data_IF_631368725364
#
_entry.id   IF_631368725364
#
_cell.length_a   1.000
_cell.length_b   1.000
_cell.length_c   1.000
_cell.angle_alpha   90.00
_cell.angle_beta   90.00
_cell.angle_gamma   90.00
#
_symmetry.space_group_name_H-M   'P 1'
#
loop_
_entity.id
_entity.type
_entity.pdbx_description
1 polymer ?
#
# COMPACT_ATOMS: atom_id res chain seq x y z
N UNK A 1 14.84 -8.36 -12.91
CA UNK A 1 14.73 -7.88 -11.37
C UNK A 1 13.32 -7.20 -11.17
N UNK A 2 12.62 -8.26 -10.46
CA UNK A 2 11.14 -8.01 -10.30
C UNK A 2 10.93 -6.59 -9.83
N UNK A 3 9.74 -6.07 -9.84
CA UNK A 3 9.20 -4.84 -9.43
C UNK A 3 8.10 -4.76 -8.91
N UNK A 4 7.86 -3.99 -7.64
CA UNK A 4 6.85 -3.68 -7.59
C UNK A 4 6.28 -2.45 -6.86
N UNK A 5 5.01 -1.77 -6.94
CA UNK A 5 4.37 -0.71 -6.72
C UNK A 5 3.30 -1.09 -5.67
N UNK A 6 3.53 -0.99 -4.66
CA UNK A 6 2.60 -0.71 -3.81
C UNK A 6 2.11 0.42 -2.66
N UNK A 7 0.46 0.73 -3.06
CA UNK A 7 0.05 2.41 -2.71
C UNK A 7 -0.93 2.12 -1.59
N UNK A 8 -0.40 2.82 -0.66
CA UNK A 8 -1.25 2.59 1.21
C UNK A 8 -1.87 3.54 1.12
N UNK A 9 -2.95 3.22 1.47
CA UNK A 9 -4.20 4.20 1.77
C UNK A 9 -4.47 3.90 3.54
N UNK A 10 -5.10 5.12 4.23
CA UNK A 10 -5.67 4.70 5.67
C UNK A 10 -6.82 3.85 5.12
N UNK A 11 -7.60 3.51 3.86
CA UNK A 11 -8.80 2.76 3.50
C UNK A 11 -10.15 3.55 3.86
N UNK A 12 -10.98 3.16 3.13
CA UNK A 12 -12.78 3.42 2.44
C UNK A 12 -13.12 2.18 2.86
N UNK A 13 -14.49 2.02 3.44
CA UNK A 13 -15.31 0.91 3.27
C UNK A 13 -16.65 1.01 2.23
N UNK A 14 -16.23 2.46 2.14
CA UNK A 14 -17.77 2.41 0.59
C UNK A 14 -16.90 2.82 -0.68
N UNK A 15 -17.76 1.97 -1.10
CA UNK A 15 -17.18 1.37 -2.67
C UNK A 15 -16.96 2.83 -3.57
N UNK A 16 -18.06 3.27 -3.55
CA UNK A 16 -18.33 4.28 -4.43
C UNK A 16 -17.22 5.62 -4.47
N UNK A 17 -16.57 6.24 -3.37
CA UNK A 17 -15.83 6.87 -3.08
C UNK A 17 -14.09 6.45 -2.87
N UNK A 18 -13.87 4.87 -2.79
CA UNK A 18 -13.01 4.21 -3.17
C UNK A 18 -12.31 4.00 -4.88
N UNK A 19 -13.48 4.05 -5.70
CA UNK A 19 -13.58 4.04 -6.73
C UNK A 19 -12.83 5.29 -7.40
N UNK A 20 -13.48 6.36 -6.77
CA UNK A 20 -13.20 7.80 -7.42
C UNK A 20 -12.06 8.38 -6.88
N UNK A 21 -11.59 7.90 -5.60
CA UNK A 21 -10.62 8.18 -4.94
C UNK A 21 -9.24 7.43 -5.03
N UNK A 22 -9.17 6.70 -4.43
CA UNK A 22 -7.84 5.89 -4.48
C UNK A 22 -7.64 4.70 -5.70
N UNK A 23 -8.66 4.18 -5.86
CA UNK A 23 -8.25 3.20 -6.85
C UNK A 23 -8.09 4.36 -8.13
N UNK A 24 -8.42 5.80 -8.59
CA UNK A 24 -8.06 6.93 -9.30
C UNK A 24 -6.29 7.23 -9.20
N UNK A 25 -6.13 7.69 -8.02
CA UNK A 25 -4.32 7.56 -7.07
C UNK A 25 -3.91 6.24 -7.94
N UNK A 26 -4.22 5.27 -7.32
CA UNK A 26 -3.81 3.50 -7.77
C UNK A 26 -2.99 4.32 -9.06
N UNK A 27 -4.30 3.81 -9.81
CA UNK A 27 -4.24 4.24 -11.72
C UNK A 27 -3.46 4.51 -12.18
N UNK A 28 -3.06 6.24 -11.63
CA UNK A 28 -2.13 6.85 -12.02
C UNK A 28 -0.68 6.65 -12.06
N UNK A 29 -0.47 6.40 -10.22
CA UNK A 29 0.74 5.98 -10.12
C UNK A 29 1.24 4.50 -10.83
N UNK A 30 0.36 3.75 -11.33
CA UNK A 30 1.05 2.53 -11.62
C UNK A 30 1.08 2.72 -13.83
N UNK A 31 -0.05 4.44 -13.78
CA UNK A 31 0.36 4.47 -15.05
C UNK A 31 2.14 5.02 -15.00
N UNK A 32 2.17 5.58 -14.10
CA UNK A 32 3.74 6.06 -13.78
C UNK A 32 4.80 5.43 -14.02
N UNK A 33 4.26 4.34 -13.62
CA UNK A 33 5.64 3.22 -13.49
C UNK A 33 4.89 1.71 -13.84
N UNK A 34 5.33 1.48 -15.44
CA UNK A 34 4.72 0.71 -16.09
C UNK A 34 5.59 -0.28 -16.25
N UNK A 35 6.96 -1.04 -15.29
CA UNK A 35 7.32 -1.30 -15.01
C UNK A 35 7.58 -2.13 -13.68
N UNK A 36 6.66 -1.81 -13.16
CA UNK A 36 6.11 -2.26 -11.80
C UNK A 36 4.76 -2.62 -11.84
N UNK A 37 4.30 -4.12 -11.21
CA UNK A 37 2.91 -4.66 -10.80
C UNK A 37 2.29 -3.74 -9.49
N UNK A 38 1.36 -3.55 -9.48
CA UNK A 38 0.51 -2.88 -8.68
C UNK A 38 -0.13 -3.79 -7.51
N UNK A 39 -0.17 -3.15 -6.22
CA UNK A 39 -0.49 -3.72 -4.89
C UNK A 39 -1.15 -2.84 -4.13
N UNK A 40 -2.12 -2.93 -3.33
CA UNK A 40 -3.04 -2.44 -2.56
C UNK A 40 -2.40 -2.56 -0.90
N UNK A 41 -2.42 -1.76 -0.07
CA UNK A 41 -3.01 -1.78 1.02
C UNK A 41 -3.26 -0.97 1.92
N UNK A 42 -4.27 -1.21 3.19
CA UNK A 42 -5.05 -0.06 4.30
C UNK A 42 -3.73 -0.42 5.25
N UNK A 43 -3.94 1.05 5.97
CA UNK A 43 -3.58 1.17 7.37
C UNK A 43 -4.63 0.72 8.36
N UNK A 44 -5.76 1.22 8.13
CA UNK A 44 -6.61 1.10 9.15
C UNK A 44 -7.16 -0.62 9.20
N UNK A 45 -7.10 -1.19 10.61
CA UNK A 45 -7.49 -2.16 10.99
C UNK A 45 -8.97 -2.68 10.71
N UNK A 46 -9.87 -1.63 11.61
CA UNK A 46 -11.13 -1.69 11.13
C UNK A 46 -12.12 -1.69 9.76
N UNK A 47 -11.17 -1.08 9.40
CA UNK A 47 -11.51 -0.60 7.70
C UNK A 47 -11.59 -2.27 7.02
N UNK A 48 -10.22 -2.77 6.98
CA UNK A 48 -9.85 -3.68 6.66
C UNK A 48 -10.85 -4.95 7.45
N UNK A 49 -11.00 -5.37 8.60
CA UNK A 49 -11.96 -6.04 8.92
C UNK A 49 -13.56 -5.75 8.78
N UNK A 50 -14.29 -4.56 8.36
CA UNK A 50 -14.92 -4.19 7.89
C UNK A 50 -15.45 -5.16 6.67
N UNK A 51 -14.40 -4.64 5.66
CA UNK A 51 -14.42 -5.01 4.30
C UNK A 51 -14.35 -6.42 4.06
N UNK A 52 -14.00 -7.20 5.11
CA UNK A 52 -13.54 -8.77 5.03
C UNK A 52 -14.84 -9.39 5.56
N UNK A 53 -15.34 -8.70 6.74
CA UNK A 53 -16.84 -9.32 7.49
C UNK A 53 -17.82 -9.07 6.52
N UNK A 54 -17.89 -8.00 6.29
CA UNK A 54 -19.22 -7.34 5.36
C UNK A 54 -19.24 -7.85 3.72
N UNK A 55 -18.14 -7.20 3.13
CA UNK A 55 -18.22 -7.96 1.94
C UNK A 55 -16.95 -9.11 0.99
N UNK A 56 -16.62 -9.73 2.10
CA UNK A 56 -15.45 -11.15 1.51
C UNK A 56 -14.24 -10.46 1.08
N UNK A 57 -14.16 -8.93 1.19
CA UNK A 57 -12.68 -8.58 0.57
C UNK A 57 -11.79 -8.71 1.67
N UNK A 58 -10.55 -9.46 1.23
CA UNK A 58 -9.31 -9.49 1.49
C UNK A 58 -9.00 -7.93 1.36
N UNK A 59 -8.04 -7.33 2.09
CA UNK A 59 -7.37 -5.91 2.04
C UNK A 59 -6.37 -6.38 2.94
N UNK A 60 -4.99 -6.01 1.92
CA UNK A 60 -3.51 -6.32 3.06
C UNK A 60 -3.52 -5.36 4.17
N UNK A 61 -2.74 -5.50 5.25
CA UNK A 61 -2.11 -4.34 5.92
C UNK A 61 -0.68 -4.22 5.08
N UNK A 62 0.20 -3.14 5.34
CA UNK A 62 1.52 -2.97 4.57
C UNK A 62 2.46 -3.69 4.98
N UNK A 63 2.61 -4.48 6.16
CA UNK A 63 3.65 -5.67 6.88
C UNK A 63 3.04 -6.94 6.11
N UNK A 64 1.78 -7.18 5.74
CA UNK A 64 1.05 -8.40 4.67
C UNK A 64 1.79 -8.36 3.55
N UNK A 65 0.81 -6.88 3.38
CA UNK A 65 1.52 -7.11 1.50
C UNK A 65 3.61 -6.95 1.61
N UNK A 66 3.86 -6.60 2.34
CA UNK A 66 5.44 -6.48 1.82
C UNK A 66 5.62 -7.82 2.16
N UNK A 67 5.42 -8.75 3.02
CA UNK A 67 6.03 -9.92 3.09
C UNK A 67 5.28 -11.03 1.81
N UNK A 68 4.00 -10.58 1.16
CA UNK A 68 3.59 -11.45 0.08
C UNK A 68 4.92 -11.29 -1.08
N UNK A 69 5.00 -9.66 -0.85
CA UNK A 69 6.09 -9.38 -2.17
C UNK A 69 7.28 -9.81 -2.02
N UNK A 70 7.74 -10.12 -0.77
CA UNK A 70 9.29 -10.50 -0.77
C UNK A 70 8.46 -12.00 -0.78
N UNK A 71 8.05 -12.98 -0.61
CA UNK A 71 7.42 -14.78 -0.37
C UNK A 71 7.32 -14.41 -2.26
N UNK A 72 6.90 -13.51 -2.95
CA UNK A 72 6.38 -13.22 -4.72
C UNK A 72 7.80 -13.40 -4.96
N UNK A 73 9.03 -12.81 -4.74
CA UNK A 73 10.55 -12.61 -5.21
C UNK A 73 10.67 -11.70 -5.38
N UNK A 74 9.84 -10.45 -5.32
CA UNK A 74 9.65 -9.44 -5.59
C UNK A 74 11.28 -7.86 -4.66
N UNK A 75 12.59 -7.91 -5.81
CA UNK A 75 13.01 -7.41 -5.16
C UNK A 75 13.79 -5.50 -5.32
N UNK A 76 12.91 -5.22 -5.78
CA UNK A 76 12.52 -4.04 -6.02
C UNK A 76 11.57 -3.14 -5.68
N UNK A 77 10.73 -2.27 -4.98
CA UNK A 77 9.29 -1.96 -4.18
C UNK A 77 9.66 -0.76 -3.80
N UNK A 78 8.51 0.21 -4.58
CA UNK A 78 8.03 1.38 -4.34
C UNK A 78 7.10 1.83 -3.60
N UNK A 79 6.90 2.40 -2.86
CA UNK A 79 5.55 2.22 -1.97
C UNK A 79 5.01 4.05 -1.72
N UNK A 80 4.12 3.95 -2.23
CA UNK A 80 3.67 5.85 -2.44
C UNK A 80 2.20 5.81 -1.15
N UNK A 81 2.61 6.61 -0.10
CA UNK A 81 1.37 6.26 0.85
C UNK A 81 0.16 7.75 0.16
N UNK A 82 -1.35 7.64 0.48
CA UNK A 82 -1.78 8.38 0.24
C UNK A 82 -2.40 9.39 1.36
N UNK A 83 -1.86 9.11 2.54
CA UNK A 83 -2.15 10.17 3.55
C UNK A 83 -1.56 11.81 3.25
N UNK A 84 -2.74 12.47 3.75
CA UNK A 84 -2.62 13.74 3.49
C UNK A 84 -1.43 14.50 4.12
N UNK A 85 -1.21 13.98 5.24
CA UNK A 85 -0.34 14.35 6.55
C UNK A 85 0.72 13.10 7.06
N UNK A 86 1.52 13.77 6.92
CA UNK A 86 2.98 13.11 8.13
C UNK A 86 2.54 13.26 9.60
N UNK A 87 1.41 11.99 10.20
CA UNK A 87 0.66 11.61 11.10
C UNK A 87 1.44 10.37 11.55
N UNK A 88 0.55 9.84 12.46
CA UNK A 88 0.68 8.46 13.53
C UNK A 88 0.76 6.99 12.01
N UNK A 89 -0.65 7.34 11.29
CA UNK A 89 -0.53 6.43 10.33
C UNK A 89 0.42 6.40 9.18
N UNK A 90 1.26 7.41 9.26
CA UNK A 90 2.44 6.82 8.12
C UNK A 90 3.22 7.15 8.84
N UNK A 91 3.71 7.63 10.21
CA UNK A 91 4.98 6.84 10.75
C UNK A 91 4.64 5.27 11.03
N UNK A 92 3.68 4.87 11.60
CA UNK A 92 3.41 3.35 11.46
C UNK A 92 4.00 2.48 9.61
N UNK A 93 3.13 3.00 8.87
CA UNK A 93 4.10 2.66 7.18
C UNK A 93 5.74 2.62 7.69
N UNK A 94 6.23 3.61 7.77
CA UNK A 94 7.34 4.01 8.01
C UNK A 94 8.15 3.24 8.76
N UNK A 95 7.59 2.43 10.09
CA UNK A 95 8.33 1.04 10.94
C UNK A 95 8.35 0.07 10.09
N UNK A 96 6.66 -0.30 9.83
CA UNK A 96 6.87 -1.82 9.17
C UNK A 96 7.72 -1.77 7.95
N UNK A 97 8.18 -0.47 6.87
CA UNK A 97 9.22 -0.65 5.86
C UNK A 97 10.30 -0.83 6.61
N UNK A 98 10.62 -0.06 7.66
CA UNK A 98 12.05 0.08 8.05
C UNK A 98 12.33 -1.83 8.39
N UNK A 99 11.26 -2.37 9.33
CA UNK A 99 11.66 -3.50 9.73
C UNK A 99 11.70 -4.62 8.69
N UNK A 100 11.13 -4.48 7.52
CA UNK A 100 11.18 -5.63 5.95
C UNK A 100 12.25 -4.79 5.18
N UNK A 101 13.02 -3.77 5.21
CA UNK A 101 13.71 -3.49 4.25
C UNK A 101 14.59 -4.50 3.94
N UNK A 102 15.09 -5.38 5.12
CA UNK A 102 16.37 -6.52 5.09
C UNK A 102 15.78 -7.75 3.65
N UNK A 103 14.50 -7.60 3.49
CA UNK A 103 13.85 -8.52 3.08
C UNK A 103 14.44 -7.98 1.40
N UNK A 104 14.47 -7.19 0.99
CA UNK A 104 14.38 -6.41 -0.13
C UNK A 104 15.64 -5.64 -1.17
N UNK A 105 16.02 -5.81 -2.01
CA UNK A 105 17.03 -4.97 -2.44
C UNK A 105 17.25 -3.59 -2.60
N UNK A 106 16.10 -2.98 -2.69
CA UNK A 106 15.52 -1.71 -2.95
C UNK A 106 14.21 -1.65 -2.60
N UNK A 107 13.89 -0.46 -1.26
CA UNK A 107 12.75 -0.28 -1.08
C UNK A 107 12.30 1.09 -0.74
N UNK A 108 11.62 1.67 -0.99
CA UNK A 108 11.22 3.30 -1.38
C UNK A 108 10.03 3.47 -0.61
N UNK A 109 9.62 4.77 0.04
CA UNK A 109 9.12 4.97 0.70
C UNK A 109 8.58 6.29 0.10
N UNK A 110 7.88 7.25 -0.81
CA UNK A 110 6.83 8.36 -0.61
C UNK A 110 6.30 9.05 0.32
N UNK A 111 6.61 9.96 0.42
CA UNK A 111 5.71 10.95 1.52
C UNK A 111 4.62 11.42 1.69
N UNK A 112 3.72 11.47 2.65
CA UNK A 112 2.64 12.35 2.46
C UNK A 112 2.38 13.41 1.72
N UNK A 113 1.01 13.94 1.20
CA UNK A 113 1.31 14.94 0.76
C UNK A 113 1.46 16.38 1.19
N UNK A 114 1.74 16.04 2.54
CA UNK A 114 2.06 17.44 3.45
C UNK A 114 3.04 17.12 4.61
#
# INVERSE_FOLDING_TARGET
MKKALLVVSFGTSYHDTCEKNIVACERDLAASCPDRDLFRAFTSGMIIRKLRQRDGIDIDTPLQALQKLAAQGYQDVAIQSLHIINGDEYEKIVREVQLLHPLFTRLTLGVPLL
#
